data_IF_008810948640
#
_entry.id   IF_008810948640
#
_cell.length_a   1.000
_cell.length_b   1.000
_cell.length_c   1.000
_cell.angle_alpha   90.00
_cell.angle_beta   90.00
_cell.angle_gamma   90.00
#
_symmetry.space_group_name_H-M   'P 1'
#
loop_
_entity.id
_entity.type
_entity.pdbx_description
1 polymer ?
#
# COMPACT_ATOMS: atom_id res chain seq x y z
N UNK A 1 -22.89 28.05 41.61
CA UNK A 1 -22.38 27.54 40.08
C UNK A 1 -21.60 29.05 39.14
N UNK A 2 -20.49 28.85 38.96
CA UNK A 2 -19.73 29.57 39.22
C UNK A 2 -18.47 29.36 37.80
N UNK A 3 -18.46 30.57 36.66
CA UNK A 3 -17.53 30.95 36.20
C UNK A 3 -16.71 30.15 34.81
N UNK A 4 -16.93 30.36 33.66
CA UNK A 4 -16.83 31.75 32.75
C UNK A 4 -15.45 31.16 31.67
N UNK A 5 -16.68 31.20 30.40
CA UNK A 5 -15.37 30.78 29.30
C UNK A 5 -14.59 31.62 29.01
N UNK A 6 -13.49 31.67 28.05
CA UNK A 6 -12.37 32.06 27.96
C UNK A 6 -11.40 31.51 26.90
N UNK A 7 -11.92 32.04 25.56
CA UNK A 7 -11.19 31.26 24.12
C UNK A 7 -9.60 31.56 24.29
N UNK A 8 -8.52 30.92 23.60
CA UNK A 8 -7.27 30.83 23.99
C UNK A 8 -7.30 31.58 22.95
N UNK A 9 -7.13 33.03 22.40
CA UNK A 9 -6.73 33.90 20.96
C UNK A 9 -5.48 34.04 21.33
N UNK A 10 -4.61 33.52 20.12
CA UNK A 10 -3.44 33.70 19.77
C UNK A 10 -2.81 35.24 19.28
N UNK A 11 -2.53 35.74 19.82
CA UNK A 11 -2.31 37.41 19.48
C UNK A 11 -0.71 36.94 18.93
N UNK A 12 -0.78 36.89 17.58
CA UNK A 12 0.96 36.91 16.67
C UNK A 12 1.29 38.31 16.97
N UNK A 13 2.46 39.06 16.91
CA UNK A 13 3.65 39.83 17.04
C UNK A 13 4.71 39.51 16.55
N UNK A 14 4.79 39.60 15.23
CA UNK A 14 5.79 39.28 14.39
C UNK A 14 7.29 39.98 14.95
N UNK A 15 8.19 39.59 15.43
CA UNK A 15 9.46 40.07 15.45
C UNK A 15 10.36 39.43 14.37
N UNK A 16 10.19 40.25 13.23
CA UNK A 16 11.03 40.41 12.07
C UNK A 16 11.49 41.68 12.52
N UNK A 17 13.44 41.07 13.20
CA UNK A 17 14.35 42.17 12.97
C UNK A 17 15.24 41.95 11.76
N UNK A 18 14.56 42.56 11.01
CA UNK A 18 15.29 43.07 9.32
C UNK A 18 16.71 43.78 9.79
N UNK A 19 17.93 43.65 9.69
CA UNK A 19 18.55 44.40 10.06
C UNK A 19 19.07 45.29 9.24
N UNK A 20 18.15 46.76 8.76
CA UNK A 20 18.80 47.76 7.98
C UNK A 20 19.78 48.59 7.89
N UNK A 21 20.59 48.87 7.77
CA UNK A 21 21.77 49.87 8.46
C UNK A 21 20.99 51.10 8.24
N UNK A 22 20.83 52.11 8.81
CA UNK A 22 20.27 53.71 8.57
C UNK A 22 22.10 54.29 8.73
N UNK A 23 22.67 54.52 7.36
CA UNK A 23 23.78 55.59 7.64
C UNK A 23 22.74 56.37 7.88
N UNK A 24 23.55 57.11 8.87
CA UNK A 24 23.02 58.51 9.61
C UNK A 24 24.17 59.12 8.97
N UNK A 25 23.95 60.25 8.26
CA UNK A 25 25.31 61.82 8.06
C UNK A 25 25.82 62.19 9.16
N UNK A 26 27.36 62.14 8.74
CA UNK A 26 28.75 61.94 9.86
C UNK A 26 28.31 64.09 9.79
N UNK A 27 28.14 64.96 10.61
CA UNK A 27 28.33 66.28 10.98
C UNK A 27 29.20 66.47 11.97
N UNK A 28 30.28 66.70 11.84
CA UNK A 28 31.78 66.76 12.27
C UNK A 28 31.31 68.15 14.05
N UNK A 29 32.00 67.58 15.00
CA UNK A 29 32.18 69.02 15.69
C UNK A 29 31.20 68.84 17.02
N UNK A 30 31.74 67.65 18.16
CA UNK A 30 31.43 68.38 19.52
C UNK A 30 32.39 67.00 20.26
N UNK A 31 33.25 67.17 21.48
CA UNK A 31 34.42 66.48 21.66
C UNK A 31 33.05 65.86 22.75
N UNK A 32 33.02 64.14 21.96
CA UNK A 32 32.66 62.93 22.45
C UNK A 32 33.68 62.39 23.78
N UNK A 33 33.62 63.10 24.95
CA UNK A 33 34.26 62.65 26.17
C UNK A 33 33.57 61.39 26.10
N UNK A 34 34.71 60.56 26.67
CA UNK A 34 34.27 58.94 26.77
C UNK A 34 34.06 58.78 28.20
N UNK A 35 32.56 58.65 28.21
CA UNK A 35 31.83 58.54 29.44
C UNK A 35 32.26 57.13 30.26
N UNK A 36 33.16 57.30 31.36
CA UNK A 36 32.95 55.57 31.54
C UNK A 36 31.48 55.21 31.76
N UNK A 37 31.61 53.88 31.16
CA UNK A 37 30.35 52.74 31.61
C UNK A 37 30.70 52.72 32.70
N UNK A 38 29.39 53.13 33.35
CA UNK A 38 28.79 53.16 35.19
C UNK A 38 29.91 51.77 35.75
N UNK A 39 30.15 51.98 36.34
CA UNK A 39 30.73 51.07 37.36
C UNK A 39 29.59 50.09 38.15
N UNK A 40 28.55 50.21 37.94
CA UNK A 40 27.39 49.64 38.13
C UNK A 40 27.07 48.92 37.63
N UNK A 41 26.98 48.86 35.93
CA UNK A 41 26.74 47.88 34.94
C UNK A 41 27.87 47.02 34.78
N UNK A 42 29.34 47.04 35.01
CA UNK A 42 30.57 46.29 35.25
C UNK A 42 29.90 45.39 36.47
N UNK A 43 29.98 45.79 37.60
CA UNK A 43 28.95 45.37 39.00
C UNK A 43 28.45 44.46 38.77
N UNK A 44 27.21 44.56 37.63
CA UNK A 44 26.35 43.73 37.23
C UNK A 44 26.83 42.44 36.46
N UNK A 45 27.37 42.77 35.75
CA UNK A 45 28.13 41.67 34.66
C UNK A 45 29.04 41.23 35.19
N UNK A 46 29.68 41.19 36.37
CA UNK A 46 30.68 40.54 37.26
C UNK A 46 29.60 39.71 38.45
N UNK A 47 29.02 40.33 38.75
CA UNK A 47 27.55 39.87 39.81
C UNK A 47 27.08 38.62 39.16
N UNK A 48 26.48 38.94 37.88
CA UNK A 48 26.05 37.95 36.44
C UNK A 48 27.04 36.72 36.46
N UNK A 49 28.18 36.97 36.42
CA UNK A 49 29.14 36.38 36.13
C UNK A 49 29.60 35.08 37.46
N UNK A 50 29.70 35.72 38.70
CA UNK A 50 29.57 35.03 39.87
C UNK A 50 28.32 34.65 39.83
N UNK A 51 26.83 34.91 39.95
CA UNK A 51 25.58 34.20 39.88
C UNK A 51 25.63 32.59 38.84
N UNK A 52 26.03 32.87 37.83
CA UNK A 52 26.35 31.62 37.15
C UNK A 52 27.56 30.78 37.66
N UNK A 53 27.65 30.31 38.46
CA UNK A 53 28.33 29.28 39.26
C UNK A 53 29.00 28.48 37.97
N UNK A 54 30.87 28.43 37.43
CA UNK A 54 31.35 27.51 36.51
C UNK A 54 30.74 26.05 36.51
N UNK A 55 30.59 25.87 37.62
CA UNK A 55 30.10 24.33 37.67
C UNK A 55 28.54 24.34 36.95
N UNK A 56 27.84 25.38 37.86
CA UNK A 56 26.46 25.57 37.09
C UNK A 56 26.47 25.22 35.25
N UNK A 57 27.00 26.23 35.07
CA UNK A 57 27.66 26.42 33.79
C UNK A 57 27.75 25.00 32.96
N UNK A 58 28.89 24.46 33.68
CA UNK A 58 29.19 23.12 33.28
C UNK A 58 28.14 21.86 33.05
N UNK A 59 27.13 21.54 34.35
CA UNK A 59 26.47 20.54 34.40
C UNK A 59 25.08 21.32 33.39
N UNK A 60 25.11 22.41 32.95
CA UNK A 60 23.43 22.63 31.85
C UNK A 60 24.92 21.94 30.57
N UNK A 61 25.64 21.95 30.55
CA UNK A 61 26.18 22.00 29.39
C UNK A 61 26.38 20.40 28.89
N UNK A 62 26.49 19.91 29.52
CA UNK A 62 26.82 18.35 30.26
C UNK A 62 25.34 17.92 29.89
N UNK A 63 24.48 18.57 30.47
CA UNK A 63 22.79 17.80 30.33
C UNK A 63 22.54 17.73 28.92
N UNK A 64 23.00 19.10 28.27
CA UNK A 64 22.53 19.26 26.85
C UNK A 64 23.19 18.49 25.76
N UNK A 65 24.31 18.11 26.19
CA UNK A 65 25.25 17.09 25.05
C UNK A 65 24.56 15.79 25.57
N UNK A 66 24.15 15.24 26.98
CA UNK A 66 23.48 14.04 26.94
C UNK A 66 21.93 14.46 26.58
N UNK A 67 21.45 15.06 26.30
CA UNK A 67 20.37 15.24 25.22
C UNK A 67 19.93 15.20 24.19
N UNK A 68 20.91 15.78 23.49
CA UNK A 68 21.26 15.64 21.77
C UNK A 68 21.64 14.09 21.95
N UNK A 69 22.55 13.91 22.69
CA UNK A 69 22.86 11.91 21.99
C UNK A 69 21.77 11.08 22.50
N UNK A 70 20.77 11.40 23.40
CA UNK A 70 19.20 10.35 23.47
C UNK A 70 18.46 10.77 22.23
N UNK A 71 18.49 12.24 21.78
CA UNK A 71 17.72 12.58 20.59
C UNK A 71 17.96 11.79 19.36
N UNK A 72 19.72 12.37 19.13
CA UNK A 72 20.09 11.15 17.95
C UNK A 72 19.94 10.27 17.61
N UNK A 73 20.11 8.84 18.91
CA UNK A 73 19.53 7.96 19.41
C UNK A 73 18.28 7.49 18.78
N UNK A 74 17.33 8.00 19.42
CA UNK A 74 15.81 8.28 19.05
C UNK A 74 15.59 8.36 17.59
N UNK A 75 15.96 9.52 17.05
CA UNK A 75 15.70 9.11 15.66
C UNK A 75 16.05 7.89 14.41
N UNK A 76 17.35 7.24 15.28
CA UNK A 76 17.94 6.59 14.72
C UNK A 76 17.52 5.10 14.71
N UNK A 77 16.58 4.98 15.92
CA UNK A 77 15.16 3.95 16.40
C UNK A 77 14.25 4.28 15.81
N UNK A 78 13.84 5.23 15.71
CA UNK A 78 12.46 5.76 14.61
C UNK A 78 12.43 5.08 13.07
N UNK A 79 14.00 5.40 12.43
CA UNK A 79 14.12 5.55 11.60
C UNK A 79 13.75 3.60 11.03
N UNK A 80 14.62 2.88 12.22
CA UNK A 80 14.67 1.46 12.08
C UNK A 80 13.51 0.75 12.21
N UNK A 81 12.50 1.21 13.56
CA UNK A 81 11.46 1.07 13.08
C UNK A 81 10.35 1.22 12.22
N UNK A 82 10.26 2.68 11.45
CA UNK A 82 10.15 2.91 10.00
C UNK A 82 10.29 2.15 9.19
N UNK A 83 11.48 1.38 9.01
CA UNK A 83 11.78 0.51 7.62
C UNK A 83 11.02 -0.66 7.84
N UNK A 84 11.28 -0.75 9.02
CA UNK A 84 10.80 -2.30 9.61
C UNK A 84 8.82 -2.63 9.50
N UNK A 85 8.73 -1.23 9.70
CA UNK A 85 6.86 -1.50 9.21
C UNK A 85 6.72 -1.36 7.73
N UNK A 86 7.55 -0.59 7.38
CA UNK A 86 7.63 -0.39 5.42
C UNK A 86 7.50 -1.53 4.95
N UNK A 87 8.77 -2.65 5.16
CA UNK A 87 9.04 -3.79 4.72
C UNK A 87 7.90 -4.90 4.96
N UNK A 88 7.14 -4.56 6.23
CA UNK A 88 6.10 -5.71 6.59
C UNK A 88 4.73 -5.67 6.23
N UNK A 89 4.39 -4.08 5.24
CA UNK A 89 3.37 -3.65 5.00
C UNK A 89 3.49 -3.84 3.46
N UNK A 90 4.97 -3.86 2.68
CA UNK A 90 5.08 -4.24 1.38
C UNK A 90 4.94 -6.20 1.25
N UNK A 91 5.45 -6.52 2.03
CA UNK A 91 5.39 -7.73 2.19
C UNK A 91 3.96 -8.49 2.33
N UNK A 92 2.99 -7.81 2.87
CA UNK A 92 1.36 -8.22 3.18
C UNK A 92 0.71 -7.55 1.67
N UNK A 93 1.28 -6.90 1.15
CA UNK A 93 0.53 -6.37 0.16
C UNK A 93 1.15 -7.25 -1.18
N UNK A 94 2.33 -8.10 -1.26
CA UNK A 94 2.47 -8.67 -2.01
C UNK A 94 2.35 -10.17 -1.61
N UNK A 95 1.98 -10.36 -0.64
CA UNK A 95 0.78 -12.05 -0.13
C UNK A 95 -0.10 -11.77 -0.33
N UNK A 96 -0.61 -10.24 -0.66
CA UNK A 96 -2.43 -9.92 -0.75
C UNK A 96 -2.61 -10.49 -2.36
N UNK A 97 -1.65 -9.55 -3.10
CA UNK A 97 -1.66 -9.76 -4.48
C UNK A 97 -1.35 -11.82 -5.06
N UNK A 98 -0.59 -12.00 -4.59
CA UNK A 98 -0.26 -13.47 -4.92
C UNK A 98 -2.02 -14.53 -4.18
N UNK A 99 -2.08 -14.31 -3.62
CA UNK A 99 -3.71 -14.74 -2.80
C UNK A 99 -4.84 -13.98 -4.06
N UNK A 100 -4.98 -13.04 -4.15
CA UNK A 100 -5.59 -12.24 -5.29
C UNK A 100 -5.41 -12.96 -6.38
N UNK A 101 -4.31 -13.52 -7.41
CA UNK A 101 -3.67 -14.11 -8.30
C UNK A 101 -4.14 -15.19 -8.32
N UNK A 102 -4.45 -16.59 -7.39
CA UNK A 102 -4.30 -17.48 -6.89
C UNK A 102 -5.93 -17.76 -7.55
N UNK A 103 -6.61 -17.11 -6.45
CA UNK A 103 -8.12 -16.61 -6.28
C UNK A 103 -8.94 -16.56 -7.92
N UNK A 104 -8.08 -15.66 -8.52
CA UNK A 104 -8.75 -15.13 -9.94
C UNK A 104 -8.66 -16.68 -11.31
N UNK A 105 -7.64 -17.64 -10.90
CA UNK A 105 -7.23 -17.96 -11.58
C UNK A 105 -7.92 -19.18 -11.41
N UNK A 106 -8.18 -19.71 -10.41
CA UNK A 106 -9.18 -20.60 -9.59
C UNK A 106 -10.47 -20.49 -10.12
N UNK A 107 -11.08 -19.01 -10.01
CA UNK A 107 -12.39 -18.78 -10.52
C UNK A 107 -12.86 -18.73 -11.88
N UNK A 108 -11.27 -18.62 -12.87
CA UNK A 108 -11.62 -18.51 -14.32
C UNK A 108 -11.26 -20.28 -14.61
N UNK A 109 -10.92 -20.97 -13.79
CA UNK A 109 -10.79 -22.66 -13.99
C UNK A 109 -12.12 -23.06 -14.00
N UNK A 110 -12.82 -22.64 -13.18
CA UNK A 110 -14.14 -23.04 -12.33
C UNK A 110 -15.24 -23.14 -13.65
N UNK A 111 -15.17 -21.28 -14.20
CA UNK A 111 -15.96 -20.71 -14.91
C UNK A 111 -16.08 -21.72 -16.61
N UNK A 112 -14.78 -22.39 -16.74
CA UNK A 112 -14.41 -23.22 -17.72
C UNK A 112 -14.74 -24.35 -17.60
N UNK A 113 -14.39 -24.94 -16.26
CA UNK A 113 -15.24 -26.13 -16.55
C UNK A 113 -17.13 -26.79 -16.50
N UNK A 114 -17.50 -25.17 -15.64
CA UNK A 114 -18.98 -25.02 -15.95
C UNK A 114 -19.40 -24.69 -17.30
N UNK A 115 -18.63 -24.26 -18.21
CA UNK A 115 -18.82 -23.81 -19.00
C UNK A 115 -18.44 -25.09 -20.67
N UNK A 116 -18.08 -25.78 -19.92
CA UNK A 116 -17.30 -27.17 -20.76
C UNK A 116 -18.70 -28.10 -19.90
N UNK A 117 -19.00 -28.61 -18.81
CA UNK A 117 -20.21 -29.21 -18.49
C UNK A 117 -21.32 -28.42 -19.17
N UNK A 118 -21.56 -27.51 -19.46
CA UNK A 118 -22.98 -27.01 -20.59
C UNK A 118 -22.64 -27.38 -21.74
N UNK A 119 -21.57 -27.55 -22.41
CA UNK A 119 -21.77 -27.63 -23.68
C UNK A 119 -21.52 -29.42 -23.43
N UNK A 120 -21.32 -30.13 -23.04
CA UNK A 120 -21.15 -31.33 -22.85
C UNK A 120 -22.60 -31.97 -22.62
N UNK A 121 -23.44 -30.94 -22.07
CA UNK A 121 -24.71 -31.63 -21.31
C UNK A 121 -25.69 -31.14 -23.04
N UNK A 122 -25.80 -29.63 -23.30
CA UNK A 122 -26.30 -29.39 -24.51
C UNK A 122 -26.29 -30.79 -25.87
N UNK A 123 -24.66 -30.94 -25.65
CA UNK A 123 -24.48 -31.92 -26.90
C UNK A 123 -25.34 -33.14 -26.55
N UNK A 124 -25.09 -34.00 -25.62
CA UNK A 124 -26.01 -35.19 -25.50
C UNK A 124 -27.29 -35.07 -25.33
N UNK A 125 -28.16 -34.02 -24.45
CA UNK A 125 -29.11 -34.13 -24.60
C UNK A 125 -30.21 -33.24 -25.85
N UNK A 126 -29.43 -32.79 -26.79
CA UNK A 126 -30.18 -32.19 -27.84
C UNK A 126 -29.20 -32.03 -29.36
N UNK A 127 -27.81 -32.21 -29.03
CA UNK A 127 -27.06 -31.81 -30.62
C UNK A 127 -26.86 -33.07 -30.70
N UNK A 128 -26.71 -34.40 -30.13
CA UNK A 128 -26.64 -36.01 -30.78
C UNK A 128 -27.61 -36.10 -31.30
N UNK A 129 -28.88 -36.12 -30.93
CA UNK A 129 -29.77 -36.83 -31.79
C UNK A 129 -30.05 -35.88 -33.39
N UNK A 130 -29.76 -34.83 -32.99
CA UNK A 130 -29.98 -33.89 -34.64
C UNK A 130 -28.82 -34.56 -35.36
N UNK A 131 -27.54 -34.94 -34.39
CA UNK A 131 -26.99 -35.25 -35.46
C UNK A 131 -26.53 -36.83 -35.93
N UNK A 132 -27.09 -37.54 -35.21
CA UNK A 132 -27.53 -39.05 -35.60
C UNK A 132 -28.81 -38.65 -36.62
N UNK A 133 -29.71 -37.51 -36.98
CA UNK A 133 -30.78 -37.42 -37.31
C UNK A 133 -29.88 -37.23 -39.09
N UNK A 134 -28.97 -36.20 -39.11
CA UNK A 134 -28.60 -35.48 -40.02
C UNK A 134 -27.78 -36.82 -40.52
N UNK A 135 -27.55 -37.59 -39.88
CA UNK A 135 -26.17 -38.46 -40.77
C UNK A 135 -27.08 -39.93 -41.14
N UNK A 136 -28.11 -40.11 -40.92
CA UNK A 136 -29.32 -41.53 -41.04
C UNK A 136 -28.51 -42.14 -42.66
N UNK A 137 -28.18 -40.74 -44.05
CA UNK A 137 -27.98 -41.55 -44.88
C UNK A 137 -26.70 -42.00 -45.44
N UNK A 138 -25.43 -41.93 -43.93
CA UNK A 138 -24.41 -42.33 -44.34
C UNK A 138 -24.80 -43.99 -43.79
N UNK A 139 -23.67 -45.04 -44.72
CA UNK A 139 -23.58 -46.17 -43.63
C UNK A 139 -22.91 -45.90 -42.43
N UNK A 140 -23.50 -47.24 -41.37
CA UNK A 140 -23.58 -47.42 -40.37
C UNK A 140 -21.66 -47.05 -39.55
N UNK A 141 -20.86 -47.30 -40.52
CA UNK A 141 -19.63 -47.24 -39.86
C UNK A 141 -18.90 -45.58 -40.24
N UNK A 142 -19.42 -45.13 -41.38
CA UNK A 142 -19.22 -43.61 -41.54
C UNK A 142 -19.89 -43.03 -40.31
N UNK A 143 -20.94 -42.99 -40.46
CA UNK A 143 -21.94 -42.31 -39.70
C UNK A 143 -21.39 -41.98 -38.36
N UNK A 144 -21.26 -43.32 -37.56
CA UNK A 144 -20.50 -43.94 -35.92
C UNK A 144 -19.03 -43.17 -36.06
N UNK A 145 -17.93 -43.21 -37.27
CA UNK A 145 -17.11 -42.59 -36.93
C UNK A 145 -17.19 -40.81 -37.05
N UNK A 146 -18.05 -40.64 -37.42
CA UNK A 146 -18.15 -39.22 -37.67
C UNK A 146 -18.50 -38.62 -36.50
N UNK A 147 -19.53 -39.38 -35.75
CA UNK A 147 -20.58 -38.88 -34.72
C UNK A 147 -19.30 -38.94 -33.69
N UNK A 148 -18.54 -39.49 -33.81
CA UNK A 148 -17.94 -40.16 -32.62
C UNK A 148 -16.54 -38.95 -32.29
N UNK A 149 -16.00 -38.69 -33.94
CA UNK A 149 -15.33 -37.17 -34.07
C UNK A 149 -15.83 -35.88 -33.35
N UNK A 150 -16.74 -36.15 -33.59
CA UNK A 150 -17.98 -34.40 -32.82
C UNK A 150 -17.94 -34.85 -31.25
N UNK A 151 -18.51 -35.70 -30.82
CA UNK A 151 -18.15 -36.45 -29.03
C UNK A 151 -16.56 -36.06 -28.79
N UNK A 152 -15.64 -36.64 -29.54
CA UNK A 152 -14.56 -36.42 -29.22
C UNK A 152 -14.10 -34.92 -28.69
N UNK A 153 -14.42 -34.01 -29.55
CA UNK A 153 -13.96 -32.77 -29.84
C UNK A 153 -14.78 -31.98 -28.30
N UNK A 154 -15.89 -32.84 -27.93
CA UNK A 154 -16.55 -32.00 -26.60
C UNK A 154 -16.03 -32.86 -25.71
N UNK A 155 -15.57 -33.82 -25.24
CA UNK A 155 -15.26 -34.32 -24.74
C UNK A 155 -16.26 -35.36 -23.86
N UNK A 156 -17.28 -36.43 -24.91
CA UNK A 156 -18.21 -37.07 -24.50
C UNK A 156 -18.24 -38.16 -25.10
N UNK A 157 -18.34 -39.18 -24.38
CA UNK A 157 -17.52 -40.79 -24.46
C UNK A 157 -19.34 -40.90 -25.59
N UNK A 158 -19.03 -42.39 -26.55
CA UNK A 158 -20.18 -42.80 -26.91
C UNK A 158 -19.83 -44.06 -27.22
N UNK A 159 -20.96 -44.89 -26.80
CA UNK A 159 -20.96 -46.56 -26.68
C UNK A 159 -22.15 -46.61 -27.48
N UNK A 160 -21.72 -47.36 -28.62
CA UNK A 160 -22.89 -48.05 -29.33
C UNK A 160 -23.21 -49.52 -29.30
N UNK A 161 -24.41 -49.96 -29.35
CA UNK A 161 -25.10 -51.36 -28.91
C UNK A 161 -25.71 -51.32 -30.29
N UNK A 162 -25.34 -52.94 -31.07
CA UNK A 162 -26.42 -53.50 -31.86
C UNK A 162 -27.51 -54.00 -31.28
N UNK A 163 -28.67 -53.57 -32.02
CA UNK A 163 -29.76 -54.22 -31.40
C UNK A 163 -30.06 -55.16 -32.73
N UNK A 164 -30.79 -56.70 -32.47
CA UNK A 164 -31.78 -57.30 -32.91
C UNK A 164 -32.68 -56.63 -34.35
N UNK A 165 -32.34 -56.81 -35.33
CA UNK A 165 -32.84 -55.74 -36.73
C UNK A 165 -32.15 -54.80 -36.97
N UNK A 166 -31.10 -54.79 -36.64
CA UNK A 166 -29.88 -53.80 -37.40
C UNK A 166 -30.51 -52.10 -37.04
N UNK A 167 -31.06 -52.07 -35.73
CA UNK A 167 -31.25 -50.57 -35.05
C UNK A 167 -30.20 -50.71 -33.68
N UNK A 168 -29.45 -49.44 -34.23
CA UNK A 168 -28.49 -49.11 -32.87
C UNK A 168 -28.68 -48.26 -31.80
N UNK A 169 -28.42 -48.11 -30.54
CA UNK A 169 -28.66 -47.84 -29.54
C UNK A 169 -27.13 -47.00 -29.47
N UNK A 170 -27.31 -45.71 -29.16
CA UNK A 170 -26.17 -44.82 -28.81
C UNK A 170 -26.20 -44.28 -27.14
N UNK A 171 -25.54 -45.01 -26.38
CA UNK A 171 -25.23 -44.08 -25.02
C UNK A 171 -24.12 -42.92 -25.09
N UNK A 172 -24.64 -41.89 -24.25
CA UNK A 172 -23.42 -40.86 -24.38
C UNK A 172 -23.27 -40.78 -23.06
N UNK A 173 -21.97 -40.86 -22.81
CA UNK A 173 -21.42 -40.42 -21.19
C UNK A 173 -20.46 -39.25 -21.16
N UNK A 174 -20.15 -38.23 -20.28
CA UNK A 174 -19.41 -37.40 -19.86
C UNK A 174 -17.80 -38.43 -19.29
N UNK A 175 -17.43 -37.94 -20.10
CA UNK A 175 -15.58 -38.61 -19.85
C UNK A 175 -15.06 -37.96 -18.76
#
# INVERSE_FOLDING_TARGET
MAARKGELTVQGTETQTSIEPQSRKITKAKEQKIVPVPSAFALVIEQLEIAFDEDLRLAIFERLVREQQQIAQQVTEEEKLTKAVEIARLEAIEQAREKGKKSARAEIAQRKREKLAAIQKQFIEVDLEKLIDSCDYLPYETMKQTIDGFAAQVGVKLEWKELEDGQFECNASVA
#
